data_IF_684069523714
#
_entry.id   IF_684069523714
#
_cell.length_a   1.000
_cell.length_b   1.000
_cell.length_c   1.000
_cell.angle_alpha   90.00
_cell.angle_beta   90.00
_cell.angle_gamma   90.00
#
_symmetry.space_group_name_H-M   'P 1'
#
loop_
_entity.id
_entity.type
_entity.pdbx_description
1 polymer ?
#
# COMPACT_ATOMS: atom_id res chain seq x y z
N UNK A 1 6.80 -3.26 14.37
CA UNK A 1 6.87 -3.34 12.35
C UNK A 1 8.23 -2.45 12.19
N UNK A 2 8.43 -2.83 10.92
CA UNK A 2 10.31 -2.78 9.86
C UNK A 2 9.30 -2.17 9.15
N UNK A 3 10.00 -1.44 7.95
CA UNK A 3 9.86 -0.53 7.15
C UNK A 3 10.91 -0.67 6.61
N UNK A 4 10.79 -0.79 4.74
CA UNK A 4 11.26 -1.28 3.74
C UNK A 4 10.88 -0.74 2.53
N UNK A 5 11.54 0.11 2.00
CA UNK A 5 11.33 0.72 0.46
C UNK A 5 12.54 0.81 -0.49
N UNK A 6 12.46 0.39 -2.03
CA UNK A 6 13.23 0.95 -2.77
C UNK A 6 13.03 2.53 -2.64
N UNK A 7 13.83 3.21 -2.69
CA UNK A 7 14.65 4.58 -2.69
C UNK A 7 15.59 4.58 -3.37
N UNK A 8 15.19 5.73 -4.65
CA UNK A 8 16.11 6.69 -5.41
C UNK A 8 15.61 7.65 -6.13
N UNK A 9 16.96 7.78 -6.55
CA UNK A 9 16.76 9.04 -7.45
C UNK A 9 17.48 8.95 -9.37
N UNK A 10 16.32 9.61 -9.82
CA UNK A 10 16.24 9.13 -11.03
C UNK A 10 15.73 10.67 -11.84
N UNK A 11 17.01 11.28 -12.68
CA UNK A 11 17.01 12.61 -13.19
C UNK A 11 16.83 13.57 -11.76
N UNK A 12 16.07 14.40 -11.45
CA UNK A 12 15.90 15.26 -10.04
C UNK A 12 15.03 15.04 -9.56
N UNK A 13 14.78 13.78 -9.52
CA UNK A 13 13.29 13.17 -8.98
C UNK A 13 13.33 11.81 -8.04
N UNK A 14 12.92 12.15 -6.90
CA UNK A 14 13.16 11.06 -5.74
C UNK A 14 11.63 10.22 -5.54
N UNK A 15 11.88 8.87 -5.91
CA UNK A 15 10.81 7.82 -5.96
C UNK A 15 11.24 7.04 -4.81
N UNK A 16 10.16 6.63 -4.16
CA UNK A 16 9.95 6.22 -2.91
C UNK A 16 8.80 4.84 -3.50
N UNK A 17 8.70 3.49 -3.95
CA UNK A 17 7.68 2.41 -4.06
C UNK A 17 8.07 1.19 -3.33
N UNK A 18 7.14 0.18 -3.99
CA UNK A 18 6.91 -0.99 -3.00
C UNK A 18 7.62 -1.27 -1.71
N UNK A 19 6.52 -0.67 -0.86
CA UNK A 19 7.27 -0.70 0.71
C UNK A 19 6.63 -1.82 1.09
N UNK A 20 7.76 -2.23 1.95
CA UNK A 20 6.87 -3.42 2.68
C UNK A 20 7.63 -3.35 3.93
N UNK A 21 5.95 -3.83 4.91
CA UNK A 21 5.81 -3.34 6.57
C UNK A 21 5.86 -4.76 6.90
N UNK A 22 7.12 -5.40 7.95
CA UNK A 22 7.26 -6.71 8.10
C UNK A 22 6.34 -6.45 9.20
N UNK A 23 6.20 -7.05 10.27
CA UNK A 23 5.47 -7.60 11.42
C UNK A 23 6.13 -9.20 11.92
N UNK A 24 6.58 -8.78 13.33
CA UNK A 24 6.55 -9.97 13.84
C UNK A 24 7.79 -10.56 12.97
N UNK A 25 8.70 -12.03 12.87
CA UNK A 25 10.02 -12.05 12.09
C UNK A 25 9.68 -13.23 10.92
N UNK A 26 7.97 -13.15 10.43
CA UNK A 26 7.59 -13.92 9.24
C UNK A 26 7.32 -12.91 8.15
N UNK A 27 8.09 -13.45 6.61
CA UNK A 27 7.99 -12.92 5.36
C UNK A 27 7.07 -12.94 4.61
N UNK A 28 5.77 -14.06 5.35
CA UNK A 28 5.09 -14.53 4.18
C UNK A 28 4.36 -12.95 4.05
N UNK A 29 3.42 -12.94 2.78
CA UNK A 29 2.47 -12.04 2.33
C UNK A 29 1.11 -12.16 3.23
N UNK A 30 0.84 -11.62 4.16
CA UNK A 30 -0.31 -11.43 4.88
C UNK A 30 -1.74 -10.72 4.13
N UNK A 31 -1.03 -9.56 3.37
CA UNK A 31 -1.94 -8.60 2.40
C UNK A 31 -0.89 -7.71 2.02
N UNK A 32 -2.15 -6.33 1.15
CA UNK A 32 -1.75 -5.15 0.47
C UNK A 32 -2.29 -3.98 0.79
N UNK A 33 -1.81 -3.05 1.16
CA UNK A 33 -2.29 -1.51 0.98
C UNK A 33 -1.50 -0.51 -0.47
N UNK A 34 -2.89 0.07 -0.54
CA UNK A 34 -2.19 1.01 -1.66
C UNK A 34 -3.15 2.37 -1.48
N UNK A 35 -2.00 3.41 -1.36
CA UNK A 35 -1.98 4.66 -0.97
C UNK A 35 -1.74 5.64 -1.97
N UNK A 36 -1.77 7.16 -1.70
CA UNK A 36 -1.96 8.16 -2.67
C UNK A 36 -0.40 8.13 -3.22
N UNK A 37 0.28 8.61 -2.16
CA UNK A 37 1.70 9.09 -2.76
C UNK A 37 2.77 8.77 -1.35
N UNK A 38 3.82 8.62 -1.66
CA UNK A 38 5.12 8.72 -0.30
C UNK A 38 5.03 9.98 0.07
N UNK A 39 4.78 9.76 1.69
CA UNK A 39 4.91 10.95 2.89
C UNK A 39 6.82 11.15 2.69
N UNK A 40 6.84 12.17 3.57
CA UNK A 40 8.15 13.08 3.33
C UNK A 40 9.04 12.51 3.94
N UNK A 41 8.82 11.27 4.38
CA UNK A 41 10.42 10.11 5.73
C UNK A 41 11.46 9.80 4.60
N UNK A 42 12.56 10.42 5.03
CA UNK A 42 13.70 9.89 4.43
C UNK A 42 14.51 8.72 4.78
N UNK A 43 15.30 7.92 4.31
CA UNK A 43 15.24 6.83 4.26
C UNK A 43 16.52 6.53 6.07
N UNK A 44 16.86 5.69 6.63
CA UNK A 44 17.72 6.01 7.62
C UNK A 44 18.80 5.39 7.35
N UNK A 45 18.75 3.77 6.57
CA UNK A 45 19.96 3.39 6.01
C UNK A 45 19.55 2.26 4.85
N UNK A 46 20.63 1.90 3.61
CA UNK A 46 20.43 1.14 2.86
C UNK A 46 20.37 0.00 4.09
N UNK A 47 19.41 -1.16 3.38
CA UNK A 47 19.54 -2.53 4.08
C UNK A 47 21.05 -3.58 3.81
N UNK A 48 20.79 -4.04 5.05
CA UNK A 48 21.86 -5.14 5.20
C UNK A 48 21.87 -6.67 3.79
N UNK A 49 22.88 -6.81 4.17
CA UNK A 49 23.11 -8.34 2.92
C UNK A 49 21.99 -9.15 3.72
N UNK A 50 22.03 -9.46 4.83
CA UNK A 50 20.84 -10.96 5.31
C UNK A 50 19.29 -10.27 5.55
N UNK A 51 19.17 -9.37 5.15
CA UNK A 51 18.03 -8.34 4.88
C UNK A 51 17.21 -8.25 3.27
N UNK A 52 18.71 -7.94 2.62
CA UNK A 52 18.21 -8.42 1.40
C UNK A 52 18.15 -9.29 0.54
N UNK A 53 18.38 -10.53 1.44
CA UNK A 53 18.42 -11.83 0.82
C UNK A 53 16.94 -12.32 1.16
N UNK A 54 16.40 -11.81 2.60
CA UNK A 54 14.92 -12.03 2.68
C UNK A 54 13.98 -11.24 1.59
N UNK A 55 14.53 -9.88 1.59
CA UNK A 55 13.53 -9.45 0.65
C UNK A 55 13.72 -9.64 -0.41
N UNK A 56 14.87 -10.37 -1.39
CA UNK A 56 14.79 -11.08 -2.32
C UNK A 56 14.19 -12.00 -2.82
N UNK A 57 14.32 -13.16 -1.81
CA UNK A 57 13.13 -14.47 -1.59
C UNK A 57 11.71 -14.08 -1.60
N UNK A 58 11.22 -12.91 -1.04
CA UNK A 58 10.12 -12.38 -0.45
C UNK A 58 9.55 -12.02 -2.55
N UNK A 59 10.78 -11.32 -2.93
CA UNK A 59 10.24 -11.16 -4.14
C UNK A 59 10.05 -11.78 -5.33
N UNK A 60 11.01 -13.24 -5.19
CA UNK A 60 11.10 -14.03 -6.01
C UNK A 60 9.72 -14.80 -6.04
N UNK A 61 9.30 -15.11 -4.86
CA UNK A 61 7.90 -15.52 -4.33
C UNK A 61 6.90 -14.87 -4.43
N UNK A 62 6.56 -13.91 -4.50
CA UNK A 62 5.52 -12.52 -4.83
C UNK A 62 5.60 -11.32 -5.66
N UNK A 63 6.28 -11.06 -6.50
CA UNK A 63 6.89 -10.75 -7.52
C UNK A 63 7.63 -10.81 -8.79
N UNK A 64 7.64 -12.51 -9.17
CA UNK A 64 8.01 -12.77 -10.35
C UNK A 64 8.31 -12.29 -11.16
N UNK A 65 9.39 -11.56 -11.98
CA UNK A 65 9.50 -10.92 -13.18
C UNK A 65 10.09 -9.30 -12.84
N UNK A 66 9.62 -9.16 -11.34
CA UNK A 66 10.22 -7.40 -11.33
C UNK A 66 11.41 -7.42 -11.17
N UNK A 67 12.20 -6.59 -11.87
CA UNK A 67 13.69 -6.15 -11.34
C UNK A 67 14.01 -5.47 -10.08
N UNK A 68 14.61 -6.22 -9.26
CA UNK A 68 14.63 -5.50 -7.83
C UNK A 68 16.58 -5.18 -7.85
N UNK A 69 16.83 -4.18 -7.63
CA UNK A 69 18.08 -3.73 -7.46
C UNK A 69 18.58 -3.28 -5.95
N UNK A 70 19.54 -3.82 -5.60
CA UNK A 70 20.01 -4.36 -3.93
C UNK A 70 20.33 -2.61 -3.42
N UNK A 71 21.20 -1.97 -4.41
CA UNK A 71 21.43 -0.23 -3.69
C UNK A 71 20.25 1.17 -3.65
N UNK A 72 18.57 0.40 -4.16
CA UNK A 72 17.75 0.84 -4.06
C UNK A 72 17.45 1.17 -3.07
N UNK A 73 17.73 -0.36 -1.76
CA UNK A 73 16.72 -0.71 -0.81
C UNK A 73 16.94 -0.22 0.03
N UNK A 74 16.30 0.76 1.19
CA UNK A 74 16.48 1.39 2.60
C UNK A 74 15.43 1.02 3.43
N UNK A 75 15.90 1.32 4.56
CA UNK A 75 14.91 0.92 5.94
C UNK A 75 14.75 2.55 6.00
N UNK A 76 12.91 2.67 6.81
CA UNK A 76 12.52 3.75 6.98
C UNK A 76 11.97 3.33 8.55
N UNK A 77 12.04 4.89 9.19
CA UNK A 77 11.15 4.68 10.54
C UNK A 77 9.52 4.54 10.13
N UNK A 78 8.98 4.06 10.75
CA UNK A 78 7.22 3.49 10.36
C UNK A 78 6.64 4.84 10.77
N UNK A 79 6.35 5.57 9.67
CA UNK A 79 5.08 7.00 10.42
C UNK A 79 3.48 6.65 10.40
N UNK A 80 3.16 7.88 10.99
CA UNK A 80 1.57 7.56 11.65
C UNK A 80 1.01 6.27 10.93
N UNK A 81 0.27 6.91 9.10
CA UNK A 81 0.02 6.02 8.25
C UNK A 81 -0.02 4.70 8.26
N UNK A 82 1.70 4.20 7.80
CA UNK A 82 1.87 3.04 8.22
C UNK A 82 1.47 2.20 9.66
N UNK A 83 1.27 2.86 10.59
CA UNK A 83 0.76 2.38 12.02
C UNK A 83 -0.27 2.45 12.18
N UNK A 84 -1.16 3.42 11.08
CA UNK A 84 -2.94 2.95 11.00
C UNK A 84 -3.17 2.27 9.52
N UNK A 85 -2.63 1.66 9.12
CA UNK A 85 -2.23 0.32 7.99
C UNK A 85 -2.16 -0.86 8.95
N UNK A 86 -1.28 -1.07 10.08
CA UNK A 86 -1.01 -2.02 10.75
C UNK A 86 -2.18 -1.90 11.74
N UNK A 87 -2.85 -0.83 12.11
CA UNK A 87 -4.42 -1.13 13.00
C UNK A 87 -5.74 -1.15 11.87
N UNK A 88 -5.72 -1.26 10.68
CA UNK A 88 -6.59 -1.85 9.89
C UNK A 88 -6.36 -3.06 9.52
N UNK A 89 -5.12 -3.87 9.99
CA UNK A 89 -4.81 -5.62 9.45
C UNK A 89 -4.75 -5.93 11.02
N UNK A 90 -4.96 -5.48 11.74
CA UNK A 90 -4.87 -5.94 13.32
C UNK A 90 -6.20 -5.90 13.87
N UNK A 91 -7.05 -5.42 13.17
CA UNK A 91 -8.15 -5.01 13.17
C UNK A 91 -8.63 -4.54 14.59
N UNK A 92 -7.37 -3.53 15.24
CA UNK A 92 -7.68 -2.89 16.05
C UNK A 92 -9.25 -1.58 16.41
N UNK A 93 -9.59 -1.36 14.99
CA UNK A 93 -10.45 -0.11 13.85
C UNK A 93 -11.72 -1.16 15.24
N UNK A 94 -12.07 -2.23 15.08
CA UNK A 94 -13.17 -3.15 15.27
C UNK A 94 -13.05 -3.92 16.58
N UNK A 95 -12.31 -3.41 17.58
CA UNK A 95 -12.42 -3.76 19.04
C UNK A 95 -11.48 -5.22 19.24
N UNK A 96 -10.40 -5.26 17.76
CA UNK A 96 -9.45 -6.73 18.12
C UNK A 96 -8.32 -6.34 18.42
N UNK A 97 -7.64 -7.35 17.85
CA UNK A 97 -5.76 -6.68 18.51
C UNK A 97 -5.19 -8.02 18.41
N UNK A 98 -5.39 -8.47 17.30
CA UNK A 98 -4.55 -9.66 16.40
C UNK A 98 -2.98 -9.37 16.20
N UNK A 99 -2.34 -10.23 17.08
CA UNK A 99 -0.92 -10.34 16.71
C UNK A 99 -0.23 -10.42 15.00
N UNK A 100 0.46 -9.50 14.14
CA UNK A 100 0.27 -9.78 12.89
C UNK A 100 2.06 -10.29 12.85
N UNK A 101 1.81 -11.11 12.23
CA UNK A 101 3.47 -12.16 11.67
C UNK A 101 3.40 -12.28 10.21
N UNK A 102 4.24 -11.54 9.68
CA UNK A 102 4.24 -11.57 8.39
C UNK A 102 4.53 -10.34 7.54
N UNK A 103 4.76 -9.96 6.38
CA UNK A 103 4.46 -8.34 5.61
C UNK A 103 3.09 -8.10 5.02
N UNK A 104 3.06 -6.73 4.99
CA UNK A 104 1.71 -6.25 4.37
C UNK A 104 2.96 -5.84 3.22
N UNK A 105 2.54 -5.68 1.77
CA UNK A 105 2.67 -4.28 0.61
C UNK A 105 1.84 -3.47 0.54
N UNK A 106 2.83 -2.54 0.42
CA UNK A 106 2.65 -0.64 0.47
C UNK A 106 2.49 -0.22 -0.89
N UNK A 107 1.44 0.27 -1.57
CA UNK A 107 2.08 0.39 -3.19
C UNK A 107 1.56 1.86 -2.95
N UNK A 108 1.79 3.08 -4.05
CA UNK A 108 1.47 4.41 -3.97
C UNK A 108 0.71 4.93 -5.46
N UNK A 109 -0.12 4.99 -5.52
CA UNK A 109 -0.45 5.43 -7.04
C UNK A 109 0.16 6.13 -7.42
N UNK A 110 1.16 7.02 -6.69
CA UNK A 110 1.72 8.14 -7.26
C UNK A 110 3.02 7.61 -6.52
N UNK A 111 4.39 7.69 -6.90
CA UNK A 111 5.77 7.18 -6.53
C UNK A 111 6.91 8.44 -5.69
N UNK A 112 6.16 9.83 -6.73
CA UNK A 112 7.53 10.78 -6.43
C UNK A 112 7.02 11.29 -5.16
N UNK A 113 8.21 11.25 -4.43
CA UNK A 113 8.05 11.93 -3.12
C UNK A 113 7.60 13.58 -2.65
N UNK A 114 6.65 13.80 -1.83
CA UNK A 114 6.15 15.26 -1.64
C UNK A 114 5.94 16.00 -3.12
N UNK A 115 5.81 15.44 -4.45
CA UNK A 115 5.96 16.31 -5.36
C UNK A 115 4.76 16.58 -5.74
N UNK A 116 4.32 17.90 -6.23
CA UNK A 116 2.80 17.90 -7.28
C UNK A 116 2.96 17.13 -8.34
N UNK A 117 1.34 16.28 -8.38
CA UNK A 117 1.71 15.81 -9.67
C UNK A 117 1.61 16.27 -10.87
N UNK A 118 1.05 17.56 -11.32
CA UNK A 118 1.15 18.58 -12.41
C UNK A 118 2.75 18.81 -12.31
N UNK A 119 3.42 18.94 -11.99
CA UNK A 119 5.30 19.15 -11.88
C UNK A 119 6.00 18.22 -12.22
N UNK A 120 5.48 16.38 -11.67
CA UNK A 120 6.06 15.49 -11.89
C UNK A 120 5.75 14.89 -13.28
N UNK A 121 4.48 15.41 -13.82
CA UNK A 121 4.25 15.13 -15.02
C UNK A 121 4.46 15.22 -16.30
N UNK A 122 4.03 16.78 -15.70
CA UNK A 122 5.10 18.03 -17.17
C UNK A 122 6.36 17.68 -16.95
N UNK A 123 7.32 16.68 -16.06
CA UNK A 123 8.73 16.66 -16.43
C UNK A 123 9.11 14.93 -16.97
N UNK A 124 8.10 14.27 -16.39
CA UNK A 124 8.52 12.50 -16.67
C UNK A 124 7.59 12.24 -17.77
N UNK A 125 6.58 13.02 -18.16
CA UNK A 125 5.19 12.23 -19.08
C UNK A 125 4.47 11.27 -18.31
N UNK A 126 3.11 11.43 -18.70
CA UNK A 126 2.24 10.30 -17.84
C UNK A 126 2.14 8.81 -18.35
N UNK A 127 3.07 8.56 -18.94
CA UNK A 127 2.93 7.19 -19.19
C UNK A 127 4.26 6.40 -18.50
N UNK A 128 5.17 6.92 -17.57
CA UNK A 128 5.98 6.33 -16.75
C UNK A 128 5.68 5.04 -15.78
N UNK A 129 5.41 4.20 -16.07
CA UNK A 129 5.77 2.72 -14.97
C UNK A 129 6.37 3.25 -14.01
N UNK A 130 7.40 4.47 -13.79
CA UNK A 130 7.96 4.74 -12.54
C UNK A 130 7.12 5.77 -11.97
N UNK A 131 6.36 6.38 -12.59
CA UNK A 131 5.51 7.40 -12.42
C UNK A 131 4.10 6.75 -11.36
N UNK A 132 3.53 5.50 -11.56
CA UNK A 132 2.52 5.75 -11.15
C UNK A 132 2.70 3.90 -10.95
N UNK A 133 2.05 3.39 -9.90
CA UNK A 133 2.27 1.78 -9.72
C UNK A 133 0.19 1.20 -10.37
N UNK A 134 0.50 1.79 -11.79
CA UNK A 134 -0.53 1.11 -12.66
C UNK A 134 -0.93 -1.03 -12.65
N UNK A 135 0.08 -1.29 -11.98
CA UNK A 135 0.44 -2.73 -12.27
C UNK A 135 0.63 -3.60 -11.06
N UNK A 136 0.11 -2.47 -10.11
CA UNK A 136 0.47 -2.92 -8.64
C UNK A 136 -0.52 -4.61 -8.30
N UNK A 137 -1.88 -4.76 -8.55
CA UNK A 137 -2.65 -5.23 -8.75
C UNK A 137 -2.01 -7.13 -9.24
N UNK A 138 -1.50 -6.53 -9.93
CA UNK A 138 -0.46 -8.59 -10.43
C UNK A 138 0.00 -8.92 -9.15
N UNK A 139 0.47 -8.35 -7.90
CA UNK A 139 1.14 -8.20 -6.77
C UNK A 139 0.28 -9.09 -5.94
N UNK A 140 -0.85 -8.81 -5.63
CA UNK A 140 -1.42 -8.55 -4.49
C UNK A 140 -1.91 -10.23 -3.95
N UNK A 141 -1.46 -11.06 -4.93
CA UNK A 141 -1.65 -12.23 -4.34
C UNK A 141 -2.98 -12.92 -4.35
N UNK A 142 -4.02 -12.90 -4.12
CA UNK A 142 -5.50 -12.55 -3.54
C UNK A 142 -5.28 -12.50 -2.03
N UNK A 143 -4.08 -11.62 -1.90
CA UNK A 143 -4.48 -11.15 0.05
C UNK A 143 -4.89 -10.12 -0.41
N UNK A 144 -5.71 -10.12 1.30
CA UNK A 144 -7.20 -9.00 1.61
C UNK A 144 -5.60 -7.66 1.41
N UNK A 145 -6.74 -6.85 0.73
CA UNK A 145 -5.89 -5.72 0.08
C UNK A 145 -6.82 -4.60 0.49
N UNK A 146 -6.35 -3.28 1.12
CA UNK A 146 -7.09 -2.13 1.08
C UNK A 146 -6.65 -0.63 0.48
N UNK A 147 -7.77 -0.83 0.24
CA UNK A 147 -8.08 0.66 -1.53
C UNK A 147 -7.65 1.77 -0.46
N UNK A 148 -7.40 2.31 0.49
CA UNK A 148 -7.17 3.79 0.59
C UNK A 148 -6.61 4.89 -0.20
N UNK A 149 -7.12 5.25 -1.55
CA UNK A 149 -6.91 6.07 -2.31
C UNK A 149 -6.64 7.83 -1.84
N UNK A 150 -8.05 7.92 -0.69
CA UNK A 150 -8.42 9.62 -0.19
C UNK A 150 -8.61 10.53 -1.48
N UNK A 151 -9.28 11.62 -1.26
CA UNK A 151 -10.36 12.52 -1.58
C UNK A 151 -8.68 12.96 -2.63
N UNK A 152 -7.44 13.12 -2.61
CA UNK A 152 -7.08 13.88 -3.32
C UNK A 152 -6.71 12.91 -5.12
N UNK A 153 -6.73 11.49 -4.43
CA UNK A 153 -6.71 10.99 -5.96
C UNK A 153 -7.67 10.89 -6.36
N UNK A 154 -8.78 10.34 -5.64
CA UNK A 154 -10.39 10.21 -6.37
C UNK A 154 -10.75 11.64 -7.13
N UNK A 155 -10.35 12.43 -6.79
CA UNK A 155 -10.47 13.95 -7.58
C UNK A 155 -9.56 14.46 -8.42
N UNK A 156 -8.24 13.81 -8.64
CA UNK A 156 -7.62 14.06 -9.83
C UNK A 156 -7.66 13.25 -11.19
N UNK A 157 -8.04 13.33 -12.08
CA UNK A 157 -8.67 12.79 -13.04
C UNK A 157 -7.14 11.93 -13.69
N UNK A 158 -5.82 11.83 -12.99
CA UNK A 158 -5.40 11.25 -13.98
C UNK A 158 -5.03 10.63 -12.63
N UNK A 159 -5.07 10.35 -11.53
CA UNK A 159 -4.62 9.64 -9.96
C UNK A 159 -5.95 8.31 -10.47
N UNK A 160 -7.33 9.54 -10.25
CA UNK A 160 -8.25 8.50 -10.07
C UNK A 160 -8.29 7.28 -11.47
N UNK A 161 -7.77 8.01 -12.46
CA UNK A 161 -7.89 6.49 -13.15
C UNK A 161 -7.02 5.32 -13.02
N UNK A 162 -5.44 5.43 -12.56
CA UNK A 162 -4.53 4.90 -12.15
C UNK A 162 -5.29 3.89 -10.83
N UNK A 163 -6.27 4.69 -10.00
CA UNK A 163 -6.79 3.70 -9.06
C UNK A 163 -8.26 2.84 -9.14
N UNK A 164 -9.03 3.41 -10.42
CA UNK A 164 -9.62 2.17 -11.25
C UNK A 164 -8.99 1.56 -11.77
N UNK A 165 -7.85 1.85 -12.24
CA UNK A 165 -7.17 0.92 -13.13
C UNK A 165 -6.79 -0.76 -12.28
N UNK A 166 -6.21 -0.22 -11.01
CA UNK A 166 -5.65 -1.07 -9.86
C UNK A 166 -6.77 -1.95 -9.08
N UNK A 167 -7.69 -1.18 -8.80
CA UNK A 167 -8.92 -1.69 -9.01
C UNK A 167 -9.43 -2.77 -9.40
N UNK A 168 -9.88 -2.47 -10.69
CA UNK A 168 -11.00 -3.13 -12.05
C UNK A 168 -9.88 -4.30 -12.20
N UNK A 169 -8.65 -4.41 -11.82
CA UNK A 169 -8.20 -5.47 -12.59
C UNK A 169 -8.13 -5.93 -11.19
N UNK A 170 -8.06 -6.04 -9.82
CA UNK A 170 -7.97 -6.95 -9.00
C UNK A 170 -8.67 -7.69 -9.04
N UNK A 171 -8.26 -9.27 -8.16
CA UNK A 171 -9.10 -10.10 -8.26
C UNK A 171 -10.65 -10.64 -7.81
N UNK A 172 -11.55 -11.16 -8.39
CA UNK A 172 -12.60 -11.33 -7.46
C UNK A 172 -12.63 -11.29 -6.04
N UNK A 173 -11.78 -12.03 -5.81
CA UNK A 173 -11.78 -12.41 -4.17
C UNK A 173 -10.99 -11.05 -3.14
N UNK A 174 -10.29 -10.06 -4.16
CA UNK A 174 -10.09 -8.71 -3.59
C UNK A 174 -11.43 -7.63 -3.30
N UNK A 175 -11.57 -7.74 -4.55
CA UNK A 175 -12.92 -6.75 -4.98
C UNK A 175 -14.31 -7.12 -4.41
N UNK A 176 -14.37 -8.54 -3.58
CA UNK A 176 -15.51 -8.84 -2.50
C UNK A 176 -15.45 -8.55 -1.56
N UNK A 177 -14.25 -7.81 -1.24
CA UNK A 177 -14.13 -6.33 0.20
C UNK A 177 -15.07 -5.66 0.07
N UNK A 178 -15.19 -5.12 -1.33
CA UNK A 178 -15.29 -3.58 -1.63
C UNK A 178 -17.02 -3.87 -2.52
N UNK A 179 -17.39 -2.85 -3.04
CA UNK A 179 -18.47 -2.78 -4.04
C UNK A 179 -18.27 -2.93 -5.08
N UNK A 180 -18.60 -3.40 -5.85
CA UNK A 180 -18.29 -3.76 -7.53
C UNK A 180 -18.37 -2.23 -8.68
N UNK A 181 -18.85 -1.45 -8.10
CA UNK A 181 -19.03 -0.10 -8.28
C UNK A 181 -17.85 0.98 -7.62
N UNK A 182 -17.01 1.54 -8.46
CA UNK A 182 -15.95 2.00 -7.96
C UNK A 182 -16.60 3.39 -7.41
N UNK A 183 -17.54 3.76 -7.92
CA UNK A 183 -17.91 5.39 -7.62
C UNK A 183 -18.62 5.14 -6.08
N UNK A 184 -18.99 3.70 -5.47
CA UNK A 184 -20.05 3.25 -4.35
C UNK A 184 -19.31 3.34 -3.54
N UNK A 185 -17.64 3.36 -3.49
CA UNK A 185 -16.77 2.99 -2.37
C UNK A 185 -16.15 4.14 -1.93
N UNK A 186 -15.82 4.41 -0.69
CA UNK A 186 -15.46 5.30 -0.26
C UNK A 186 -13.86 5.48 -0.03
N UNK A 187 -13.03 4.55 -0.03
CA UNK A 187 -11.58 4.33 -0.14
C UNK A 187 -11.09 5.50 1.10
N UNK A 188 -11.56 5.50 1.91
CA UNK A 188 -10.87 6.17 2.75
C UNK A 188 -9.47 6.17 3.12
N UNK A 189 -8.78 7.02 3.36
CA UNK A 189 -7.24 7.64 3.58
C UNK A 189 -6.80 6.62 4.86
N UNK A 190 -5.77 6.23 5.39
CA UNK A 190 -5.84 5.31 6.37
C UNK A 190 -5.62 6.68 8.18
N UNK A 191 -5.28 7.35 7.47
CA UNK A 191 -5.64 9.36 8.57
C UNK A 191 -6.74 9.51 8.68
N UNK A 192 -7.86 9.17 7.54
CA UNK A 192 -9.43 9.72 7.81
C UNK A 192 -10.25 8.71 9.02
N UNK A 193 -9.59 7.23 8.36
CA UNK A 193 -10.00 6.29 9.30
C UNK A 193 -9.80 6.08 10.98
N UNK A 194 -8.32 7.00 11.09
CA UNK A 194 -7.95 6.72 12.68
C UNK A 194 -8.93 8.41 13.62
N UNK A 195 -9.07 9.12 12.02
CA UNK A 195 -10.09 10.44 12.63
C UNK A 195 -12.06 10.11 12.67
N UNK A 196 -12.06 9.02 12.15
CA UNK A 196 -13.33 9.12 11.80
C UNK A 196 -14.06 7.41 12.68
N UNK A 197 -12.94 6.82 12.93
CA UNK A 197 -13.54 5.43 13.45
C UNK A 197 -14.45 4.99 14.58
N UNK A 198 -14.57 6.72 15.36
CA UNK A 198 -15.92 6.58 16.26
C UNK A 198 -16.96 7.59 15.82
N UNK A 199 -17.05 7.85 14.72
CA UNK A 199 -18.23 8.73 14.34
C UNK A 199 -19.24 7.89 13.62
N UNK A 200 -20.63 7.91 13.57
CA UNK A 200 -21.63 7.00 13.49
C UNK A 200 -21.49 6.92 12.45
N UNK A 201 -21.27 7.85 10.91
CA UNK A 201 -21.56 7.50 9.71
C UNK A 201 -20.49 6.20 9.36
N UNK A 202 -19.64 6.34 10.08
CA UNK A 202 -18.22 5.36 10.19
C UNK A 202 -18.65 4.38 9.97
N UNK A 203 -19.65 3.72 11.11
CA UNK A 203 -19.95 2.46 11.43
C UNK A 203 -20.59 1.57 10.29
N UNK A 204 -20.88 1.82 9.13
CA UNK A 204 -21.03 1.02 7.46
C UNK A 204 -19.59 0.70 6.93
N UNK A 205 -18.54 1.46 6.81
CA UNK A 205 -17.26 1.35 6.75
C UNK A 205 -16.36 0.19 7.30
N UNK A 206 -16.96 0.51 8.50
CA UNK A 206 -16.50 -0.41 9.71
C UNK A 206 -16.59 -1.78 9.79
N UNK A 207 -18.01 -2.02 9.66
CA UNK A 207 -18.78 -3.10 10.05
C UNK A 207 -18.97 -4.16 8.83
N UNK A 208 -18.36 -3.63 7.32
CA UNK A 208 -18.36 -4.13 6.14
C UNK A 208 -17.05 -3.80 5.68
N UNK A 209 -16.40 -3.06 5.07
CA UNK A 209 -14.87 -3.03 4.52
C UNK A 209 -13.92 -3.16 5.63
N UNK A 210 -14.05 -2.82 6.58
CA UNK A 210 -12.78 -3.16 7.90
C UNK A 210 -12.88 -4.88 8.29
N UNK A 211 -14.09 -5.45 8.50
CA UNK A 211 -14.76 -6.77 9.17
C UNK A 211 -14.23 -7.45 7.85
N UNK A 212 -14.25 -7.26 6.54
CA UNK A 212 -14.33 -8.31 5.72
C UNK A 212 -12.71 -8.41 5.46
N UNK A 213 -11.96 -7.26 5.50
CA UNK A 213 -10.50 -7.07 5.25
C UNK A 213 -9.76 -8.33 6.57
N UNK A 214 -10.52 -7.86 7.52
CA UNK A 214 -9.83 -8.77 8.84
C UNK A 214 -10.37 -10.46 8.61
N UNK A 215 -11.63 -10.49 8.06
CA UNK A 215 -11.98 -11.75 8.11
C UNK A 215 -10.98 -12.41 6.87
N UNK A 216 -10.78 -11.88 5.59
CA UNK A 216 -9.68 -12.65 4.02
C UNK A 216 -8.52 -12.73 5.43
N UNK A 217 -7.93 -11.89 6.26
CA UNK A 217 -6.20 -12.23 6.74
C UNK A 217 -6.47 -13.54 7.70
N UNK A 218 -7.47 -13.48 8.27
CA UNK A 218 -7.26 -14.37 9.20
C UNK A 218 -8.06 -15.77 8.85
N UNK A 219 -8.55 -16.02 7.99
CA UNK A 219 -9.63 -16.94 7.69
C UNK A 219 -7.73 -18.47 7.43
N UNK A 220 -7.84 -19.09 8.37
CA UNK A 220 -6.68 -19.83 8.03
C UNK A 220 -7.16 -21.38 8.12
N UNK A 221 -6.21 -22.66 7.37
CA UNK A 221 -5.07 -22.51 7.13
C UNK A 221 -5.78 -22.53 5.62
#
# INVERSE_FOLDING_TARGET
MKSYAEYFEQGELLYRRNTLLQFGNSWDLIGNAVLANPGSAEPNSRVSDDLWDSITAFHDSFRNGERNQRYNWHEFSPDPTMRFVEKIFNGWYLGKNIELNGVVQLFNTFNIKNQDLQKAVAQVGVDSELLFSCDAYKYFNDKPTYFGFGQEILRSGVLRNVAINIFQNSSKTIRSIYEDDFSRNSFYHPMYVNQAYKQGHFWQYKSGILAKIITMAHKCP
#
